data_IF_737464823809
#
_entry.id   IF_737464823809
#
_cell.length_a   1.000
_cell.length_b   1.000
_cell.length_c   1.000
_cell.angle_alpha   90.00
_cell.angle_beta   90.00
_cell.angle_gamma   90.00
#
_symmetry.space_group_name_H-M   'P 1'
#
loop_
_entity.id
_entity.type
_entity.pdbx_description
1 polymer ?
#
# COMPACT_ATOMS: atom_id res chain seq x y z
N UNK A 1 14.83 17.11 -12.50
CA UNK A 1 15.72 17.14 -11.06
C UNK A 1 15.06 15.28 -10.83
N UNK A 2 15.51 14.44 -10.81
CA UNK A 2 14.88 13.59 -10.26
C UNK A 2 15.33 12.88 -8.53
N UNK A 3 14.48 12.53 -7.86
CA UNK A 3 14.25 12.81 -6.32
C UNK A 3 14.47 11.19 -6.14
N UNK A 4 15.25 10.72 -4.96
CA UNK A 4 14.66 8.67 -4.44
C UNK A 4 13.38 8.88 -3.71
N UNK A 5 12.79 8.10 -4.10
CA UNK A 5 11.33 7.83 -3.38
C UNK A 5 11.93 6.05 -2.99
N UNK A 6 10.81 5.64 -2.31
CA UNK A 6 10.39 4.58 -1.27
C UNK A 6 9.05 3.83 -1.84
N UNK A 7 8.43 2.95 -1.62
CA UNK A 7 7.78 2.45 -1.99
C UNK A 7 7.36 0.93 -1.33
N UNK A 8 6.37 0.09 -0.93
CA UNK A 8 5.87 -0.61 -0.70
C UNK A 8 4.57 -1.20 -1.36
N UNK A 9 4.52 -2.35 -2.05
CA UNK A 9 3.64 -2.68 -2.65
C UNK A 9 2.25 -3.34 -1.17
N UNK A 10 1.13 -2.84 -1.48
CA UNK A 10 -0.09 -3.20 -0.06
C UNK A 10 -0.52 -4.59 -1.22
N UNK A 11 -0.77 -5.26 -0.30
CA UNK A 11 -1.27 -6.66 -0.42
C UNK A 11 -2.08 -7.49 0.83
N UNK A 12 -3.16 -8.51 -0.30
CA UNK A 12 -3.91 -9.25 0.58
C UNK A 12 -3.93 -10.58 0.49
N UNK A 13 -3.59 -11.06 2.00
CA UNK A 13 -3.00 -12.67 2.36
C UNK A 13 -4.06 -13.15 2.56
N UNK A 14 -4.99 -13.61 2.22
CA UNK A 14 -6.69 -14.11 2.73
C UNK A 14 -6.48 -15.53 4.20
N UNK A 15 -5.28 -16.01 3.51
CA UNK A 15 -4.88 -17.31 4.61
C UNK A 15 -3.41 -16.97 5.06
N UNK A 16 -2.76 -16.35 6.19
CA UNK A 16 -1.39 -15.66 6.51
C UNK A 16 -0.94 -17.44 6.13
N UNK A 17 -1.48 -18.07 6.60
CA UNK A 17 -0.82 -19.65 6.64
C UNK A 17 -0.31 -20.48 5.52
N UNK A 18 -1.12 -20.24 4.49
CA UNK A 18 -0.66 -20.13 3.06
C UNK A 18 0.26 -19.45 2.33
N UNK A 19 0.66 -18.12 2.67
CA UNK A 19 1.10 -17.19 2.13
C UNK A 19 0.59 -16.80 0.39
N UNK A 20 -0.54 -17.32 0.05
CA UNK A 20 -0.85 -17.02 -1.10
C UNK A 20 -1.54 -15.22 -0.65
N UNK A 21 -1.32 -14.76 -1.92
CA UNK A 21 -1.18 -13.05 -1.86
C UNK A 21 -2.16 -12.12 -3.29
N UNK A 22 -2.68 -11.20 -3.09
CA UNK A 22 -2.92 -10.40 -4.40
C UNK A 22 -2.27 -9.25 -4.26
N UNK A 23 -2.13 -8.20 -4.73
CA UNK A 23 -1.71 -6.69 -4.69
C UNK A 23 -2.63 -5.66 -4.69
N UNK A 24 -3.02 -5.29 -3.83
CA UNK A 24 -3.73 -4.47 -4.08
C UNK A 24 -3.64 -2.86 -3.53
N UNK A 25 -2.93 -2.35 -4.00
CA UNK A 25 -2.01 -1.12 -3.53
C UNK A 25 -1.09 -0.77 -3.47
N UNK A 26 -0.26 0.38 -3.49
CA UNK A 26 1.14 0.80 -3.73
C UNK A 26 1.33 1.76 -2.45
N UNK A 27 2.04 1.78 -1.62
CA UNK A 27 2.77 3.10 -0.70
C UNK A 27 3.91 3.78 -0.99
N UNK A 28 3.34 4.61 -1.44
CA UNK A 28 5.07 5.88 -2.14
C UNK A 28 5.29 7.14 -1.19
N UNK A 29 6.54 7.12 -0.68
CA UNK A 29 7.18 8.29 0.21
C UNK A 29 8.42 8.78 -1.06
N UNK A 30 7.88 10.07 -1.12
CA UNK A 30 9.12 10.66 -1.76
C UNK A 30 9.78 11.68 -0.85
N UNK A 31 11.18 11.61 0.31
CA UNK A 31 11.24 12.61 1.44
C UNK A 31 12.08 14.21 0.78
N UNK A 32 12.60 14.08 -0.23
CA UNK A 32 13.02 15.66 -0.69
C UNK A 32 11.33 16.22 -1.57
N UNK A 33 10.53 15.85 -1.45
CA UNK A 33 9.00 16.42 -1.74
C UNK A 33 8.17 16.46 -0.92
N UNK A 34 8.44 15.62 0.56
CA UNK A 34 7.24 15.85 1.61
C UNK A 34 6.10 14.99 0.91
N UNK A 35 6.12 14.07 0.13
CA UNK A 35 5.12 13.40 -0.61
C UNK A 35 4.90 12.13 0.33
N UNK A 36 3.81 11.63 0.52
CA UNK A 36 3.67 10.22 1.29
C UNK A 36 1.91 10.16 0.25
N UNK A 37 2.20 9.39 -0.15
CA UNK A 37 0.58 8.18 -0.56
C UNK A 37 0.15 6.84 -0.52
N UNK A 38 -0.91 7.01 -0.36
CA UNK A 38 -1.28 5.30 -0.96
C UNK A 38 -2.10 5.36 -1.79
N UNK A 39 -2.24 4.57 -2.84
CA UNK A 39 -3.42 3.96 -3.52
C UNK A 39 -3.88 2.78 -3.28
N UNK A 40 -4.72 2.45 -3.17
CA UNK A 40 -5.65 1.22 -3.01
C UNK A 40 -6.67 0.63 -4.12
N UNK A 41 -6.76 -0.40 -4.67
CA UNK A 41 -7.50 -1.00 -5.71
C UNK A 41 -7.87 -2.39 -5.76
N UNK A 42 -8.75 -3.14 -4.73
CA UNK A 42 -9.25 -4.31 -4.77
C UNK A 42 -9.84 -5.21 -6.14
N UNK A 43 -8.81 -5.48 -6.28
CA UNK A 43 -9.67 -6.99 -7.44
C UNK A 43 -10.26 -7.92 -6.88
N UNK A 44 -11.60 -7.80 -6.27
CA UNK A 44 -12.66 -8.55 -5.75
C UNK A 44 -12.99 -10.34 -6.21
N UNK A 45 -13.16 -10.16 -7.25
CA UNK A 45 -12.96 -11.67 -8.14
C UNK A 45 -12.31 -12.69 -7.97
N UNK A 46 -10.27 -11.69 -7.91
CA UNK A 46 -8.99 -12.72 -7.70
C UNK A 46 -9.31 -12.75 -6.25
N UNK A 47 -9.90 -12.18 -5.18
CA UNK A 47 -9.38 -12.19 -3.83
C UNK A 47 -10.29 -13.18 -3.76
N UNK A 48 -11.60 -13.62 -4.22
CA UNK A 48 -12.53 -14.47 -4.18
C UNK A 48 -12.29 -15.93 -4.43
N UNK A 49 -11.10 -15.61 -5.57
CA UNK A 49 -10.49 -16.85 -6.08
C UNK A 49 -9.19 -17.63 -5.11
N UNK A 50 -8.89 -16.71 -4.20
CA UNK A 50 -8.07 -17.56 -3.07
C UNK A 50 -8.90 -17.84 -2.08
N UNK A 51 -9.45 -16.99 -1.75
CA UNK A 51 -10.68 -17.63 -0.52
C UNK A 51 -11.57 -16.95 -0.42
N UNK A 52 -13.08 -18.07 -0.91
CA UNK A 52 -14.15 -17.56 -1.42
C UNK A 52 -15.03 -17.40 0.04
N UNK A 53 -14.32 -17.72 0.79
CA UNK A 53 -15.06 -17.20 2.26
C UNK A 53 -14.33 -15.53 3.42
N UNK A 54 -13.40 -14.95 2.17
CA UNK A 54 -12.81 -13.52 2.76
C UNK A 54 -13.70 -12.61 3.10
N UNK A 55 -13.79 -11.99 3.99
CA UNK A 55 -14.35 -10.95 4.50
C UNK A 55 -14.02 -9.73 3.86
N UNK A 56 -14.73 -9.56 2.30
CA UNK A 56 -14.12 -8.56 1.69
C UNK A 56 -14.65 -6.64 2.35
N UNK A 57 -15.79 -6.88 3.11
CA UNK A 57 -16.00 -5.77 3.69
C UNK A 57 -14.78 -5.33 4.59
N UNK A 58 -14.36 -6.21 5.36
CA UNK A 58 -12.88 -5.70 6.38
C UNK A 58 -11.93 -5.71 5.48
N UNK A 59 -11.84 -6.16 4.51
CA UNK A 59 -10.31 -6.10 3.65
C UNK A 59 -10.43 -4.87 3.01
N UNK A 60 -11.71 -4.77 2.65
CA UNK A 60 -11.81 -3.27 1.99
C UNK A 60 -11.46 -2.04 2.99
N UNK A 61 -12.20 -1.81 4.01
CA UNK A 61 -11.93 -1.17 5.70
C UNK A 61 -10.26 -1.03 5.90
N UNK A 62 -9.50 -2.60 5.77
CA UNK A 62 -7.99 -2.23 6.30
C UNK A 62 -7.67 -1.84 5.18
N UNK A 63 -7.75 -1.75 3.60
CA UNK A 63 -7.24 -0.94 2.85
C UNK A 63 -7.19 0.02 2.95
N UNK A 64 -8.16 0.82 3.35
CA UNK A 64 -8.84 1.98 2.90
C UNK A 64 -8.03 3.11 4.20
N UNK A 65 -7.94 2.03 5.28
CA UNK A 65 -7.12 2.60 6.73
C UNK A 65 -5.61 2.88 5.98
N UNK A 66 -4.80 2.28 5.36
CA UNK A 66 -3.63 2.31 4.54
C UNK A 66 -3.73 4.02 3.98
N UNK A 67 -4.30 4.57 3.29
CA UNK A 67 -4.62 5.44 2.02
C UNK A 67 -4.79 6.46 3.36
N UNK A 68 -5.88 6.88 4.40
CA UNK A 68 -6.01 7.41 5.39
C UNK A 68 -4.51 7.64 5.87
N UNK A 69 -4.29 6.67 6.29
CA UNK A 69 -3.10 6.84 6.88
C UNK A 69 -1.80 7.88 6.86
N UNK A 70 -1.71 8.07 5.16
CA UNK A 70 -1.15 9.21 4.22
C UNK A 70 -1.69 10.47 4.59
N UNK A 71 -2.99 10.68 4.81
CA UNK A 71 -3.61 12.13 5.14
C UNK A 71 -4.06 12.54 6.46
N UNK A 72 -4.40 13.73 6.27
CA UNK A 72 -4.63 14.62 7.75
C UNK A 72 -5.70 13.49 8.52
N UNK A 73 -6.31 12.75 7.45
CA UNK A 73 -7.35 11.86 8.78
C UNK A 73 -6.77 10.34 9.38
N UNK A 74 -5.31 11.06 9.66
CA UNK A 74 -4.52 9.26 10.35
C UNK A 74 -4.97 9.05 11.70
N UNK A 75 -5.58 9.88 12.03
CA UNK A 75 -6.09 9.92 13.64
C UNK A 75 -4.74 9.85 14.69
N UNK A 76 -4.04 9.44 15.39
CA UNK A 76 -2.75 9.86 16.23
C UNK A 76 -1.98 9.76 15.15
N UNK A 77 -1.84 8.72 14.24
CA UNK A 77 -0.20 9.12 13.14
C UNK A 77 -0.14 10.50 12.38
N UNK A 78 -1.64 11.13 12.10
CA UNK A 78 -1.52 12.62 11.63
C UNK A 78 -0.16 13.65 12.31
N UNK A 79 -0.22 13.41 14.00
CA UNK A 79 0.96 13.94 14.48
C UNK A 79 2.82 13.48 14.02
N UNK A 80 2.29 12.48 13.41
CA UNK A 80 3.56 12.09 13.00
C UNK A 80 4.29 12.63 11.83
N UNK A 81 5.67 12.80 11.30
CA UNK A 81 5.98 13.04 10.13
C UNK A 81 5.99 12.05 8.81
N UNK A 82 5.59 12.11 7.91
CA UNK A 82 5.98 11.60 7.16
C UNK A 82 6.15 10.29 6.84
N UNK A 83 7.69 10.85 7.03
CA UNK A 83 9.05 9.38 6.80
C UNK A 83 8.39 8.61 8.49
N UNK A 84 7.79 8.81 9.25
CA UNK A 84 7.55 8.11 10.52
C UNK A 84 6.36 7.03 9.95
N UNK A 85 5.43 8.03 9.31
CA UNK A 85 4.43 6.83 8.93
C UNK A 85 4.55 6.10 7.69
N UNK A 86 5.80 6.57 7.16
CA UNK A 86 5.98 5.18 6.26
C UNK A 86 6.88 4.23 6.85
N UNK A 87 7.88 4.67 7.89
CA UNK A 87 8.44 3.57 8.40
C UNK A 87 7.12 2.63 9.32
N UNK A 88 6.31 3.39 10.70
CA UNK A 88 5.10 2.35 10.50
C UNK A 88 4.48 1.44 9.86
N UNK A 89 4.37 2.02 8.46
CA UNK A 89 3.00 1.35 7.94
C UNK A 89 3.89 0.21 6.72
N UNK A 90 4.74 0.14 7.00
CA UNK A 90 5.81 -0.88 5.99
C UNK A 90 6.82 -2.09 7.10
N UNK A 91 6.34 -2.06 8.54
CA UNK A 91 6.85 -2.76 9.40
C UNK A 91 6.15 -4.11 9.19
N UNK A 92 7.11 -5.01 9.53
CA UNK A 92 6.68 -6.04 8.93
C UNK A 92 5.58 -6.78 10.20
N UNK A 93 4.53 -7.45 9.32
CA UNK A 93 3.20 -7.80 10.50
C UNK A 93 3.01 -8.70 9.38
N UNK A 94 1.35 -10.05 10.30
CA UNK A 94 1.39 -10.98 10.00
C UNK A 94 0.13 -11.01 9.90
N UNK A 95 -1.00 -10.31 9.01
CA UNK A 95 -2.03 -9.41 9.24
C UNK A 95 -2.71 -10.27 7.90
N UNK A 96 -3.94 -10.21 7.82
CA UNK A 96 -4.62 -10.22 6.07
C UNK A 96 -3.91 -9.28 5.46
N UNK A 97 -4.15 -7.89 5.49
CA UNK A 97 -3.62 -6.63 5.03
C UNK A 97 -2.03 -6.55 5.46
N UNK A 98 -1.48 -6.50 4.74
CA UNK A 98 0.35 -6.21 4.87
C UNK A 98 1.20 -5.58 3.53
N UNK A 99 2.12 -4.89 3.84
CA UNK A 99 2.83 -4.19 2.95
C UNK A 99 3.95 -5.42 2.75
N UNK A 100 4.30 -5.71 1.78
CA UNK A 100 5.81 -5.83 1.44
C UNK A 100 6.95 -5.29 1.79
N UNK A 101 8.11 -6.31 0.93
CA UNK A 101 9.50 -5.39 1.31
C UNK A 101 9.60 -4.06 0.61
N UNK A 102 10.11 -2.98 1.20
CA UNK A 102 10.51 -1.70 0.90
C UNK A 102 11.29 -1.83 -0.72
N UNK A 103 11.05 -1.14 -1.61
CA UNK A 103 12.13 -0.84 -2.59
C UNK A 103 12.41 0.25 -2.89
N UNK A 104 13.42 0.77 -3.49
CA UNK A 104 13.90 2.59 -3.80
C UNK A 104 13.64 2.44 -5.34
N UNK A 105 13.78 3.70 -5.93
CA UNK A 105 13.69 4.28 -6.95
C UNK A 105 13.63 5.38 -7.27
N UNK A 106 13.95 6.47 -8.36
CA UNK A 106 14.35 7.83 -8.87
C UNK A 106 13.17 8.20 -9.80
N UNK A 107 12.61 9.33 -9.41
CA UNK A 107 11.25 9.95 -9.92
C UNK A 107 11.70 11.44 -10.25
N UNK A 108 11.04 12.43 -11.16
CA UNK A 108 10.99 13.40 -11.63
C UNK A 108 9.23 14.23 -10.86
N UNK A 109 8.40 13.08 -10.88
CA UNK A 109 6.85 12.73 -10.59
C UNK A 109 6.02 11.94 -9.41
N UNK A 110 6.57 12.08 -8.16
CA UNK A 110 5.80 11.03 -7.66
C UNK A 110 4.63 11.13 -7.63
N UNK A 111 3.57 11.56 -7.36
CA UNK A 111 1.85 11.33 -8.54
C UNK A 111 2.27 10.45 -9.88
N UNK A 112 2.80 10.38 -10.29
CA UNK A 112 2.32 10.04 -11.95
C UNK A 112 3.59 8.38 -11.43
N UNK A 113 4.40 8.79 -10.94
CA UNK A 113 5.11 7.12 -10.50
C UNK A 113 4.43 6.44 -9.85
N UNK A 114 3.42 6.92 -8.79
CA UNK A 114 2.90 5.98 -8.44
C UNK A 114 1.42 5.27 -9.00
N UNK A 115 0.84 6.26 -9.46
CA UNK A 115 0.56 5.59 -10.72
C UNK A 115 1.10 4.53 -11.77
N UNK A 116 2.08 4.71 -12.35
CA UNK A 116 2.96 4.06 -13.22
C UNK A 116 3.03 2.23 -12.24
N UNK A 117 3.41 2.64 -10.70
CA UNK A 117 3.83 1.39 -10.25
C UNK A 117 2.34 0.37 -9.75
N UNK A 118 1.07 1.46 -9.71
CA UNK A 118 -0.29 0.86 -9.71
C UNK A 118 -0.85 0.07 -11.03
N UNK A 119 -0.36 0.81 -12.07
CA UNK A 119 -0.70 0.18 -13.21
C UNK A 119 0.34 -1.31 -13.72
N UNK A 120 1.57 -1.37 -13.49
CA UNK A 120 2.49 -2.78 -13.42
C UNK A 120 1.92 -3.72 -12.47
N UNK A 121 1.79 -3.21 -10.97
CA UNK A 121 2.10 -4.02 -10.01
C UNK A 121 0.82 -4.50 -9.01
N UNK A 122 -0.49 -3.72 -9.43
CA UNK A 122 -1.64 -3.98 -8.98
C UNK A 122 -3.06 -4.36 -10.22
N UNK A 123 -3.25 -3.80 -11.17
CA UNK A 123 -3.94 -4.01 -11.95
C UNK A 123 -3.63 -5.18 -13.29
N UNK A 124 -4.28 -6.05 -13.24
CA UNK A 124 -4.05 -6.90 -14.62
C UNK A 124 -4.58 -6.61 -16.03
N UNK A 125 -4.89 -5.36 -16.23
CA UNK A 125 -4.74 -4.50 -17.46
C UNK A 125 -6.23 -5.58 -18.37
#
# INVERSE_FOLDING_TARGET
MRDVYEYAVIRVVPRVERGELINAGVLLYCQPRGYLCARVELDEPRLRALDARTDVAAVRHALDAYRLSCTEDAGPLAAESPGSRFRWLTAPRSTVVQTGPVHAGLTADPEAELEHLMSRLVRTA
#
